data_IF_369303995585
#
_entry.id   IF_369303995585
#
_cell.length_a   1.000
_cell.length_b   1.000
_cell.length_c   1.000
_cell.angle_alpha   90.00
_cell.angle_beta   90.00
_cell.angle_gamma   90.00
#
_symmetry.space_group_name_H-M   'P 1'
#
loop_
_entity.id
_entity.type
_entity.pdbx_description
1 polymer ?
#
# COMPACT_ATOMS: atom_id res chain seq x y z
N UNK A 1 51.18 -21.08 23.94
CA UNK A 1 50.74 -20.92 25.19
C UNK A 1 51.47 -20.18 26.38
N UNK A 2 50.87 -19.01 27.16
CA UNK A 2 51.14 -18.07 28.12
C UNK A 2 50.57 -16.49 27.62
N UNK A 3 49.66 -16.40 27.58
CA UNK A 3 49.03 -15.46 28.90
C UNK A 3 49.28 -14.21 29.62
N UNK A 4 48.20 -13.15 29.08
CA UNK A 4 48.24 -11.95 29.14
C UNK A 4 47.80 -12.01 30.73
N UNK A 5 48.68 -11.47 31.63
CA UNK A 5 47.94 -11.09 33.27
C UNK A 5 47.80 -9.93 33.04
N UNK A 6 46.39 -9.69 33.32
CA UNK A 6 45.44 -8.28 33.80
C UNK A 6 45.67 -7.59 35.01
N UNK A 7 45.65 -6.49 34.87
CA UNK A 7 45.17 -5.59 36.29
C UNK A 7 46.49 -4.73 36.69
N UNK A 8 46.51 -3.41 36.72
CA UNK A 8 46.04 -3.13 38.59
C UNK A 8 46.40 -1.47 38.04
N UNK A 9 44.62 -0.77 38.00
CA UNK A 9 44.57 0.52 38.44
C UNK A 9 45.41 1.70 38.92
N UNK A 10 45.13 3.09 38.23
CA UNK A 10 46.01 3.98 38.67
C UNK A 10 45.60 4.93 40.04
N UNK A 11 47.12 5.49 40.80
CA UNK A 11 46.61 6.86 41.24
C UNK A 11 46.20 8.16 40.18
N UNK A 12 45.66 9.21 40.09
CA UNK A 12 46.03 10.10 39.64
C UNK A 12 46.90 11.71 40.52
N UNK A 13 47.71 12.23 39.86
CA UNK A 13 47.98 13.36 40.49
C UNK A 13 48.30 14.52 39.86
N UNK A 14 47.52 15.54 39.77
CA UNK A 14 47.54 16.41 39.13
C UNK A 14 48.46 17.74 39.16
N UNK A 15 48.93 17.91 38.49
CA UNK A 15 50.12 19.30 37.98
C UNK A 15 49.69 20.05 37.02
N UNK A 16 48.62 21.02 37.66
CA UNK A 16 47.86 21.76 36.71
C UNK A 16 48.76 22.40 35.58
N UNK A 17 48.43 22.40 34.40
CA UNK A 17 48.79 23.61 33.42
C UNK A 17 48.10 24.28 32.66
N UNK A 18 47.63 25.54 33.62
CA UNK A 18 46.66 26.58 32.99
C UNK A 18 47.20 26.72 31.36
N UNK A 19 46.23 27.14 30.45
CA UNK A 19 46.20 27.34 29.55
C UNK A 19 44.19 26.98 28.45
N UNK A 20 43.59 27.99 29.45
CA UNK A 20 41.98 28.27 28.96
C UNK A 20 42.49 29.72 27.81
N UNK A 21 42.78 28.51 26.03
CA UNK A 21 42.58 29.07 25.39
C UNK A 21 40.82 28.90 25.18
N UNK A 22 40.24 29.90 25.29
CA UNK A 22 38.61 29.90 25.17
C UNK A 22 38.98 30.23 23.33
N UNK A 23 38.20 29.34 23.14
CA UNK A 23 38.02 28.93 21.81
C UNK A 23 36.40 28.82 22.05
N UNK A 24 35.44 30.25 21.83
CA UNK A 24 34.51 29.68 21.50
C UNK A 24 33.74 28.93 20.61
N UNK A 25 32.97 27.62 21.00
CA UNK A 25 32.39 27.27 19.99
C UNK A 25 30.58 28.19 19.58
N UNK A 26 31.18 28.76 19.24
CA UNK A 26 30.51 29.93 17.66
C UNK A 26 30.34 28.94 16.63
N UNK A 27 29.83 27.97 16.54
CA UNK A 27 29.56 27.04 15.49
C UNK A 27 28.75 25.91 16.29
N UNK A 28 28.58 25.51 17.02
CA UNK A 28 27.38 24.55 17.41
C UNK A 28 25.71 25.27 17.72
N UNK A 29 25.29 26.25 17.56
CA UNK A 29 24.45 26.63 17.56
C UNK A 29 23.43 27.02 16.03
N UNK A 30 24.64 26.34 14.90
CA UNK A 30 23.94 26.89 13.49
C UNK A 30 22.88 25.49 13.32
N UNK A 31 22.67 24.53 13.95
CA UNK A 31 22.68 22.81 13.40
C UNK A 31 21.71 22.65 14.67
N UNK A 32 20.64 23.30 15.08
CA UNK A 32 19.33 23.14 15.89
C UNK A 32 18.24 24.00 16.14
N UNK A 33 18.27 24.69 15.22
CA UNK A 33 17.07 25.32 14.87
C UNK A 33 15.64 25.28 13.51
N UNK A 34 15.90 23.60 13.39
CA UNK A 34 14.47 23.54 12.56
C UNK A 34 13.73 23.59 13.63
N UNK A 35 12.62 24.53 13.49
CA UNK A 35 11.94 24.70 14.29
C UNK A 35 11.10 23.54 14.38
N UNK A 36 10.39 23.34 15.76
CA UNK A 36 9.01 22.80 15.66
C UNK A 36 7.78 22.52 14.33
N UNK A 37 8.03 24.25 14.41
CA UNK A 37 7.22 24.43 12.57
C UNK A 37 7.62 23.97 11.49
N UNK A 38 8.84 23.84 11.84
CA UNK A 38 9.37 23.01 10.48
C UNK A 38 9.32 21.12 9.96
N UNK A 39 9.21 21.08 11.49
CA UNK A 39 8.58 19.82 11.48
C UNK A 39 7.25 18.82 11.46
N UNK A 40 6.63 20.60 11.89
CA UNK A 40 5.15 20.03 11.74
C UNK A 40 4.56 20.52 10.33
N UNK A 41 5.30 21.41 9.54
CA UNK A 41 5.29 21.70 7.94
C UNK A 41 5.64 20.34 7.29
N UNK A 42 6.93 19.52 7.50
CA UNK A 42 7.22 18.38 7.14
C UNK A 42 6.83 17.58 7.51
N UNK A 43 5.94 17.38 8.71
CA UNK A 43 4.75 16.11 9.08
C UNK A 43 3.33 16.24 8.08
N UNK A 44 2.84 17.88 7.96
CA UNK A 44 2.10 18.30 7.02
C UNK A 44 1.69 17.73 5.72
N UNK A 45 3.03 17.89 5.11
CA UNK A 45 3.40 17.61 3.66
C UNK A 45 3.74 16.40 3.25
N UNK A 46 4.22 15.58 4.51
CA UNK A 46 4.43 14.26 4.00
C UNK A 46 2.87 13.55 4.16
N UNK A 47 1.81 14.17 5.05
CA UNK A 47 0.49 13.31 5.44
C UNK A 47 -0.60 14.12 3.99
N UNK A 48 -0.23 15.45 3.75
CA UNK A 48 -0.94 15.41 2.10
C UNK A 48 -0.21 14.85 1.15
N UNK A 49 0.71 14.36 1.01
CA UNK A 49 1.44 13.48 0.11
C UNK A 49 0.95 11.92 0.25
N UNK A 50 0.53 11.65 1.61
CA UNK A 50 0.16 10.49 1.26
C UNK A 50 -1.53 9.86 1.14
N UNK A 51 -2.39 11.07 1.94
CA UNK A 51 -3.53 11.27 1.42
C UNK A 51 -4.27 11.31 0.25
N UNK A 52 -3.05 12.48 -0.95
CA UNK A 52 -3.16 12.61 -1.90
C UNK A 52 -2.85 10.74 -2.66
N UNK A 53 -1.53 9.84 -2.10
CA UNK A 53 -1.56 8.93 -2.84
C UNK A 53 -2.76 7.63 -2.55
N UNK A 54 -2.89 7.78 -1.09
CA UNK A 54 -4.37 6.92 -1.07
C UNK A 54 -5.55 7.40 -1.74
N UNK A 55 -5.69 8.43 -1.62
CA UNK A 55 -6.98 8.96 -2.89
C UNK A 55 -6.83 8.56 -4.55
N UNK A 56 -5.37 8.77 -4.90
CA UNK A 56 -5.12 8.32 -6.05
C UNK A 56 -5.32 6.51 -6.30
N UNK A 57 -4.83 5.75 -5.34
CA UNK A 57 -4.49 4.64 -5.65
C UNK A 57 -6.17 3.76 -4.86
N UNK A 58 -6.95 4.69 -4.43
CA UNK A 58 -8.60 4.27 -4.39
C UNK A 58 -9.39 4.67 -5.44
N UNK A 59 -9.08 5.53 -6.37
CA UNK A 59 -9.83 5.64 -7.34
C UNK A 59 -9.40 4.71 -8.69
N UNK A 60 -7.91 4.27 -8.75
CA UNK A 60 -6.99 3.25 -9.84
C UNK A 60 -8.09 1.77 -9.16
N UNK A 61 -8.23 1.48 -7.90
CA UNK A 61 -9.17 0.45 -7.46
C UNK A 61 -10.47 0.19 -7.87
N UNK A 62 -11.18 1.57 -7.21
CA UNK A 62 -12.86 1.57 -7.94
C UNK A 62 -12.76 1.27 -9.36
N UNK A 63 -12.05 2.11 -10.43
CA UNK A 63 -11.68 1.78 -12.27
C UNK A 63 -11.12 0.03 -11.94
N UNK A 64 -10.40 -0.45 -11.98
CA UNK A 64 -10.34 -1.77 -11.70
C UNK A 64 -11.54 -2.73 -11.46
N UNK A 65 -12.13 -2.05 -10.09
CA UNK A 65 -13.57 -2.99 -10.06
C UNK A 65 -14.77 -3.04 -10.87
N UNK A 66 -14.69 -1.89 -11.01
CA UNK A 66 -15.54 -1.37 -12.46
C UNK A 66 -15.28 -2.10 -13.74
N UNK A 67 -14.38 -2.29 -13.83
CA UNK A 67 -13.57 -3.34 -14.91
C UNK A 67 -14.12 -4.93 -14.85
N UNK A 68 -13.46 -5.02 -13.97
CA UNK A 68 -14.34 -6.45 -13.66
C UNK A 68 -15.50 -6.88 -13.54
N UNK A 69 -16.27 -5.84 -13.02
CA UNK A 69 -18.08 -5.66 -13.07
C UNK A 69 -18.36 -5.84 -14.77
N UNK A 70 -17.85 -5.51 -15.24
CA UNK A 70 -17.96 -5.36 -16.80
C UNK A 70 -18.26 -6.09 -17.78
N UNK A 71 -16.88 -6.94 -16.93
CA UNK A 71 -15.94 -8.18 -18.32
C UNK A 71 -16.94 -9.10 -17.34
N UNK A 72 -17.51 -9.10 -16.08
CA UNK A 72 -18.63 -10.11 -15.44
C UNK A 72 -19.73 -10.19 -16.30
N UNK A 73 -20.21 -8.80 -16.68
CA UNK A 73 -21.50 -8.92 -17.28
C UNK A 73 -21.19 -8.79 -18.70
N UNK A 74 -20.21 -8.89 -19.50
CA UNK A 74 -20.07 -9.46 -20.85
C UNK A 74 -20.03 -10.79 -20.74
N UNK A 75 -19.51 -11.48 -19.72
CA UNK A 75 -19.13 -13.10 -19.54
C UNK A 75 -20.80 -13.47 -19.45
N UNK A 76 -21.61 -13.63 -19.13
CA UNK A 76 -22.61 -13.73 -18.46
C UNK A 76 -23.42 -13.74 -19.61
N UNK A 77 -23.42 -12.65 -20.52
CA UNK A 77 -24.11 -12.07 -21.95
C UNK A 77 -23.78 -13.25 -22.30
N UNK A 78 -22.58 -13.67 -22.59
CA UNK A 78 -22.07 -14.48 -23.52
C UNK A 78 -22.21 -16.29 -23.24
N UNK A 79 -22.47 -16.36 -22.27
CA UNK A 79 -23.03 -17.76 -21.67
C UNK A 79 -24.20 -17.67 -22.07
N UNK A 80 -25.65 -16.93 -21.49
CA UNK A 80 -26.52 -16.77 -21.59
C UNK A 80 -26.40 -17.05 -23.74
N UNK A 81 -25.88 -16.09 -23.97
CA UNK A 81 -26.19 -16.04 -25.97
C UNK A 81 -26.06 -17.80 -26.35
N UNK A 82 -24.54 -18.32 -25.90
CA UNK A 82 -24.13 -19.54 -26.07
C UNK A 82 -25.28 -21.00 -25.79
N UNK A 83 -25.77 -20.46 -24.60
CA UNK A 83 -26.97 -21.48 -24.19
C UNK A 83 -28.07 -21.66 -25.05
N UNK A 84 -28.88 -20.45 -25.26
CA UNK A 84 -29.78 -20.16 -26.12
C UNK A 84 -29.06 -20.96 -27.59
N UNK A 85 -28.26 -20.37 -28.26
CA UNK A 85 -28.13 -20.78 -29.34
C UNK A 85 -27.49 -22.53 -29.15
N UNK A 86 -27.90 -23.17 -28.21
CA UNK A 86 -27.99 -24.79 -28.36
C UNK A 86 -26.91 -25.20 -27.74
N UNK A 87 -25.32 -24.75 -27.75
CA UNK A 87 -24.02 -24.88 -27.47
C UNK A 87 -24.45 -25.78 -25.99
N UNK A 88 -23.80 -26.97 -25.93
CA UNK A 88 -24.01 -27.75 -24.85
C UNK A 88 -23.64 -27.35 -23.46
N UNK A 89 -24.28 -27.57 -22.61
CA UNK A 89 -24.10 -26.66 -21.49
C UNK A 89 -22.10 -27.01 -20.68
N UNK A 90 -21.89 -28.42 -20.77
CA UNK A 90 -20.46 -28.60 -20.94
C UNK A 90 -19.35 -28.09 -21.46
N UNK A 91 -19.42 -27.87 -22.44
CA UNK A 91 -18.49 -26.79 -23.65
C UNK A 91 -18.74 -25.46 -22.52
N UNK A 92 -19.81 -24.96 -22.87
CA UNK A 92 -19.80 -23.50 -22.27
C UNK A 92 -19.48 -23.55 -20.76
N UNK A 93 -19.80 -24.13 -19.79
CA UNK A 93 -19.25 -24.24 -18.99
C UNK A 93 -17.68 -24.86 -18.84
N UNK A 94 -16.86 -25.48 -19.66
CA UNK A 94 -15.40 -25.27 -19.37
C UNK A 94 -14.80 -24.14 -20.26
N UNK A 95 -15.21 -23.71 -21.38
CA UNK A 95 -14.89 -22.31 -22.03
C UNK A 95 -14.97 -21.17 -20.80
N UNK A 96 -15.83 -21.20 -19.76
CA UNK A 96 -15.92 -19.98 -18.98
C UNK A 96 -15.38 -20.35 -17.85
N UNK A 97 -14.63 -21.41 -17.39
CA UNK A 97 -14.11 -21.85 -16.31
C UNK A 97 -15.04 -21.97 -15.23
N UNK A 98 -16.31 -22.53 -15.54
CA UNK A 98 -17.04 -22.99 -14.58
C UNK A 98 -17.93 -24.22 -14.31
N UNK A 99 -18.11 -24.78 -13.09
CA UNK A 99 -18.74 -26.01 -13.00
C UNK A 99 -20.59 -25.65 -14.12
N UNK A 100 -20.43 -27.35 -14.18
CA UNK A 100 -21.71 -26.86 -15.22
C UNK A 100 -23.32 -26.72 -14.27
N UNK A 101 -22.88 -27.26 -12.99
CA UNK A 101 -24.05 -26.77 -11.85
C UNK A 101 -23.86 -25.15 -11.45
N UNK A 102 -23.07 -24.28 -12.18
CA UNK A 102 -22.86 -23.16 -12.08
C UNK A 102 -23.91 -22.20 -13.07
N UNK A 103 -23.92 -23.11 -14.50
CA UNK A 103 -24.72 -22.41 -15.49
C UNK A 103 -26.07 -21.67 -15.31
N UNK A 104 -27.04 -22.51 -14.10
CA UNK A 104 -28.49 -21.61 -14.39
C UNK A 104 -28.92 -20.69 -13.68
N UNK A 105 -27.79 -20.46 -12.87
CA UNK A 105 -27.77 -19.19 -12.19
C UNK A 105 -27.70 -17.67 -12.94
N UNK A 106 -27.19 -18.66 -14.19
CA UNK A 106 -27.09 -17.39 -15.52
C UNK A 106 -28.36 -17.41 -16.39
N UNK A 107 -29.35 -18.83 -16.60
CA UNK A 107 -30.03 -18.38 -16.76
C UNK A 107 -31.25 -17.99 -16.41
N UNK A 108 -31.30 -17.82 -15.14
CA UNK A 108 -32.08 -17.27 -14.05
C UNK A 108 -32.54 -15.65 -14.04
N UNK A 109 -31.73 -15.37 -14.34
CA UNK A 109 -31.79 -13.51 -14.37
C UNK A 109 -32.82 -12.85 -15.68
N UNK A 110 -32.94 -13.77 -16.45
CA UNK A 110 -34.40 -12.96 -17.37
C UNK A 110 -35.74 -13.32 -17.13
N UNK A 111 -35.90 -12.18 -15.83
CA UNK A 111 -37.34 -11.03 -15.72
C UNK A 111 -37.36 -10.24 -16.57
N UNK A 112 -38.23 -10.71 -18.00
CA UNK A 112 -38.37 -9.03 -18.65
C UNK A 112 -39.26 -8.24 -17.42
N UNK A 113 -38.70 -7.03 -16.96
CA UNK A 113 -39.72 -5.81 -16.59
C UNK A 113 -40.71 -5.38 -17.64
N UNK A 114 -41.61 -5.87 -17.42
CA UNK A 114 -43.25 -5.92 -18.43
C UNK A 114 -43.57 -4.16 -18.21
N UNK A 115 -43.14 -3.56 -19.14
CA UNK A 115 -43.39 -1.99 -19.34
C UNK A 115 -44.75 -2.05 -18.93
N UNK A 116 -45.48 -1.56 -17.94
CA UNK A 116 -46.64 -1.37 -18.04
C UNK A 116 -47.28 -0.07 -18.54
N UNK A 117 -47.95 -0.10 -19.56
CA UNK A 117 -48.47 1.20 -20.39
C UNK A 117 -49.46 2.22 -19.53
#
# INVERSE_FOLDING_TARGET
MDQIPRTSVLPPSIATVDSTVYVEPEAAAVLSIRTADDQAAGSAVLQERLLAGIVARSGELEAAEWAVDQAQAALDEQIVSALSAGVPPEQVAEAAGLGVAELPEFAGVQVPVAMES
#
